data_IF_312565058636
#
_entry.id   IF_312565058636
#
_cell.length_a   1.000
_cell.length_b   1.000
_cell.length_c   1.000
_cell.angle_alpha   90.00
_cell.angle_beta   90.00
_cell.angle_gamma   90.00
#
_symmetry.space_group_name_H-M   'P 1'
#
loop_
_entity.id
_entity.type
_entity.pdbx_description
1 polymer ?
#
# COMPACT_ATOMS: atom_id res chain seq x y z
N UNK A 1 32.37 -49.25 -59.20
CA UNK A 1 31.57 -48.45 -57.72
C UNK A 1 30.96 -47.66 -58.45
N UNK A 2 29.35 -48.07 -58.26
CA UNK A 2 28.24 -47.23 -58.91
C UNK A 2 27.99 -46.29 -58.05
N UNK A 3 28.47 -44.74 -58.81
CA UNK A 3 28.01 -43.22 -58.67
C UNK A 3 26.64 -43.05 -58.34
N UNK A 4 26.21 -43.21 -56.69
CA UNK A 4 24.98 -42.31 -56.92
C UNK A 4 24.40 -40.92 -57.26
N UNK A 5 24.13 -40.89 -58.07
CA UNK A 5 23.65 -39.66 -58.82
C UNK A 5 23.18 -38.50 -57.83
N UNK A 6 23.30 -37.33 -57.62
CA UNK A 6 23.89 -36.69 -56.84
C UNK A 6 22.62 -35.84 -56.26
N UNK A 7 21.61 -35.85 -57.60
CA UNK A 7 19.75 -35.74 -57.23
C UNK A 7 19.46 -36.30 -56.43
N UNK A 8 19.44 -38.23 -56.50
CA UNK A 8 18.78 -38.62 -55.04
C UNK A 8 18.83 -38.27 -53.40
N UNK A 9 20.44 -37.36 -53.65
CA UNK A 9 21.12 -37.20 -52.24
C UNK A 9 20.58 -35.58 -51.58
N UNK A 10 20.28 -35.15 -52.64
CA UNK A 10 19.92 -33.65 -52.84
C UNK A 10 18.20 -34.03 -51.89
N UNK A 11 17.50 -34.65 -52.70
CA UNK A 11 16.04 -34.90 -52.66
C UNK A 11 15.88 -36.11 -51.32
N UNK A 12 17.16 -36.52 -50.50
CA UNK A 12 16.95 -36.98 -49.11
C UNK A 12 17.32 -36.22 -48.34
N UNK A 13 18.03 -34.57 -48.55
CA UNK A 13 18.29 -33.99 -47.83
C UNK A 13 17.30 -33.06 -47.86
N UNK A 14 15.81 -32.94 -48.47
CA UNK A 14 15.20 -32.31 -48.55
C UNK A 14 14.08 -32.89 -47.64
N UNK A 15 13.86 -34.52 -47.80
CA UNK A 15 12.94 -35.22 -47.03
C UNK A 15 13.56 -34.85 -45.41
N UNK A 16 14.82 -34.70 -45.50
CA UNK A 16 15.52 -35.00 -44.18
C UNK A 16 14.84 -33.53 -43.14
N UNK A 17 14.73 -32.70 -43.73
CA UNK A 17 14.26 -31.43 -43.38
C UNK A 17 13.07 -30.71 -43.14
N UNK A 18 11.88 -31.73 -43.64
CA UNK A 18 10.63 -31.77 -42.88
C UNK A 18 10.10 -32.34 -41.82
N UNK A 19 10.92 -31.85 -41.08
CA UNK A 19 10.45 -32.00 -39.36
C UNK A 19 9.22 -31.50 -38.76
N UNK A 20 8.02 -31.72 -38.90
CA UNK A 20 6.82 -31.33 -38.70
C UNK A 20 6.50 -31.19 -37.22
N UNK A 21 6.85 -29.66 -36.24
CA UNK A 21 6.75 -29.53 -35.43
C UNK A 21 5.53 -29.36 -34.94
N UNK A 22 4.99 -30.03 -34.03
CA UNK A 22 3.42 -30.18 -32.99
C UNK A 22 3.73 -29.34 -31.56
N UNK A 23 3.27 -28.09 -31.74
CA UNK A 23 2.63 -27.39 -30.25
C UNK A 23 1.60 -28.20 -29.71
N UNK A 24 1.49 -28.95 -28.88
CA UNK A 24 0.76 -29.18 -27.67
C UNK A 24 0.34 -28.10 -26.78
N UNK A 25 -0.48 -27.66 -26.98
CA UNK A 25 -0.75 -27.34 -25.84
C UNK A 25 -1.91 -27.50 -24.59
N UNK A 26 -0.64 -27.87 -23.61
CA UNK A 26 -1.74 -28.34 -22.68
C UNK A 26 -2.30 -27.15 -21.68
N UNK A 27 -4.14 -27.90 -21.56
CA UNK A 27 -4.60 -26.87 -21.07
C UNK A 27 -5.32 -27.42 -19.78
N UNK A 28 -4.87 -27.40 -18.70
CA UNK A 28 -5.14 -27.76 -17.41
C UNK A 28 -6.81 -26.89 -17.37
N UNK A 29 -7.51 -27.90 -16.24
CA UNK A 29 -8.94 -26.89 -16.28
C UNK A 29 -8.85 -27.30 -14.77
N UNK A 30 -9.40 -26.53 -13.69
CA UNK A 30 -9.55 -26.12 -12.83
C UNK A 30 -10.84 -26.46 -12.57
N UNK A 31 -11.41 -26.59 -11.57
CA UNK A 31 -12.97 -26.97 -10.81
C UNK A 31 -12.46 -26.05 -10.01
N UNK A 32 -14.17 -25.10 -9.93
CA UNK A 32 -14.25 -23.79 -9.41
C UNK A 32 -16.05 -24.37 -8.92
N UNK A 33 -15.75 -23.37 -7.70
CA UNK A 33 -17.51 -23.46 -7.35
C UNK A 33 -18.04 -22.01 -7.58
N UNK A 34 -19.19 -21.73 -8.22
CA UNK A 34 -19.71 -20.40 -8.81
C UNK A 34 -20.81 -20.61 -7.47
N UNK A 35 -21.16 -19.36 -6.88
CA UNK A 35 -22.56 -19.18 -5.85
C UNK A 35 -23.26 -18.28 -5.94
N UNK A 36 -24.31 -17.99 -5.68
CA UNK A 36 -24.70 -16.45 -5.36
C UNK A 36 -23.58 -15.58 -4.74
N UNK A 37 -22.86 -15.20 -4.84
CA UNK A 37 -22.05 -14.29 -3.81
C UNK A 37 -22.26 -12.65 -3.93
N UNK A 38 -22.67 -12.06 -2.61
CA UNK A 38 -23.28 -11.03 -2.72
C UNK A 38 -22.48 -9.92 -1.96
N UNK A 39 -21.93 -9.39 -2.34
CA UNK A 39 -20.59 -7.87 -1.74
C UNK A 39 -21.42 -6.81 -1.13
N UNK A 40 -20.87 -6.38 -0.28
CA UNK A 40 -21.45 -4.93 0.11
C UNK A 40 -20.73 -4.46 0.81
N UNK A 41 -20.12 -3.33 0.42
CA UNK A 41 -19.62 -2.11 1.18
C UNK A 41 -20.03 -1.47 1.96
N UNK A 42 -20.17 -1.10 3.35
CA UNK A 42 -21.29 -0.12 4.17
C UNK A 42 -22.55 -0.78 3.66
N UNK A 43 -23.55 0.23 3.03
CA UNK A 43 -24.88 -0.24 2.60
C UNK A 43 -25.15 -0.41 0.96
N UNK A 44 -24.17 -0.39 0.89
CA UNK A 44 -24.47 -0.19 -0.79
C UNK A 44 -23.81 -1.71 -1.57
N UNK A 45 -24.62 -2.50 -2.21
CA UNK A 45 -24.17 -3.88 -3.28
C UNK A 45 -23.32 -3.68 -4.09
N UNK A 46 -22.11 -3.79 -3.91
CA UNK A 46 -21.42 -3.93 -5.66
C UNK A 46 -21.74 -4.81 -6.36
N UNK A 47 -21.65 -4.10 -7.58
CA UNK A 47 -21.98 -4.58 -8.89
C UNK A 47 -20.75 -5.33 -9.41
N UNK A 48 -20.63 -6.36 -9.90
CA UNK A 48 -19.37 -7.03 -10.34
C UNK A 48 -19.62 -7.63 -11.44
N UNK A 49 -18.55 -6.81 -12.00
CA UNK A 49 -18.35 -7.28 -13.65
C UNK A 49 -18.27 -9.03 -13.49
N UNK A 50 -17.41 -9.31 -12.88
CA UNK A 50 -17.12 -10.93 -12.59
C UNK A 50 -17.27 -11.53 -11.48
N UNK A 51 -18.05 -12.64 -11.54
CA UNK A 51 -18.76 -13.46 -10.57
C UNK A 51 -17.74 -13.92 -9.26
N UNK A 52 -17.70 -14.07 -8.62
CA UNK A 52 -16.70 -14.22 -7.09
C UNK A 52 -17.07 -16.06 -7.41
N UNK A 53 -15.52 -16.78 -7.25
CA UNK A 53 -15.93 -18.39 -7.05
C UNK A 53 -14.88 -18.59 -5.57
N UNK A 54 -15.55 -19.88 -5.55
CA UNK A 54 -14.66 -20.95 -4.41
C UNK A 54 -13.72 -21.68 -5.22
N UNK A 55 -12.29 -21.84 -4.95
CA UNK A 55 -11.69 -22.67 -5.80
C UNK A 55 -10.42 -22.81 -4.31
N UNK A 56 -10.38 -24.30 -4.04
CA UNK A 56 -9.55 -25.09 -3.16
C UNK A 56 -9.65 -24.13 -1.50
N UNK A 57 -10.83 -23.86 -0.81
CA UNK A 57 -12.02 -23.41 -0.04
C UNK A 57 -11.64 -21.67 0.46
N UNK A 58 -10.87 -21.21 -0.38
CA UNK A 58 -10.56 -19.73 -0.41
C UNK A 58 -11.36 -18.93 -1.86
N UNK A 59 -12.14 -18.03 -1.82
CA UNK A 59 -12.93 -17.30 -2.43
C UNK A 59 -12.14 -16.07 -2.93
N UNK A 60 -12.46 -16.15 -4.15
CA UNK A 60 -11.27 -14.83 -5.21
C UNK A 60 -12.70 -14.08 -5.89
N UNK A 61 -11.95 -13.21 -5.66
CA UNK A 61 -12.84 -11.92 -5.99
C UNK A 61 -12.05 -10.55 -6.87
N UNK A 62 -12.86 -10.39 -7.36
CA UNK A 62 -12.57 -9.25 -8.82
C UNK A 62 -11.35 -8.45 -7.71
N UNK A 63 -10.21 -8.26 -7.94
CA UNK A 63 -9.32 -7.38 -7.14
C UNK A 63 -9.64 -5.52 -7.58
N UNK A 64 -9.69 -5.62 -8.84
CA UNK A 64 -10.43 -3.93 -9.46
C UNK A 64 -11.71 -3.37 -8.88
N UNK A 65 -12.90 -4.53 -8.74
CA UNK A 65 -14.25 -4.08 -7.99
C UNK A 65 -13.99 -4.20 -6.41
N UNK A 66 -13.11 -4.43 -6.27
CA UNK A 66 -12.93 -4.45 -5.01
C UNK A 66 -12.07 -3.10 -4.09
N UNK A 67 -10.93 -2.85 -5.03
CA UNK A 67 -10.34 -1.85 -4.17
C UNK A 67 -11.19 -0.87 -5.07
N UNK A 68 -11.96 -0.47 -6.05
CA UNK A 68 -12.62 0.45 -6.66
C UNK A 68 -13.45 1.12 -5.46
N UNK A 69 -14.27 -0.17 -4.96
CA UNK A 69 -15.46 0.14 -3.97
C UNK A 69 -14.76 1.13 -2.47
N UNK A 70 -13.32 0.24 -2.49
CA UNK A 70 -12.42 1.23 -1.54
C UNK A 70 -12.24 2.36 -1.75
N UNK A 71 -12.00 3.26 -2.90
CA UNK A 71 -11.81 4.66 -3.46
C UNK A 71 -10.30 4.47 -3.89
N UNK A 72 -9.87 3.34 -4.73
CA UNK A 72 -8.71 3.11 -5.29
C UNK A 72 -9.13 3.17 -6.68
N UNK A 73 -8.05 3.43 -7.19
CA UNK A 73 -7.89 3.33 -9.16
C UNK A 73 -7.32 2.22 -8.89
N UNK A 74 -7.56 1.34 -9.88
CA UNK A 74 -6.63 0.58 -10.72
C UNK A 74 -6.18 0.46 -11.96
N UNK A 75 -4.92 0.69 -12.25
CA UNK A 75 -4.42 0.49 -13.58
C UNK A 75 -3.33 -0.87 -13.37
N UNK A 76 -3.01 -1.31 -14.77
CA UNK A 76 -2.47 -2.50 -15.36
C UNK A 76 -0.96 -1.71 -16.27
N UNK A 77 0.09 -2.85 -15.45
CA UNK A 77 1.50 -2.29 -16.33
C UNK A 77 1.67 -4.11 -17.27
N UNK A 78 1.10 -3.44 -18.32
CA UNK A 78 1.60 -4.34 -19.06
C UNK A 78 2.72 -5.36 -19.44
N UNK A 79 3.52 -4.27 -19.22
CA UNK A 79 5.07 -4.52 -19.03
C UNK A 79 5.87 -5.67 -17.67
N UNK A 80 5.38 -5.11 -17.04
CA UNK A 80 5.53 -5.88 -15.76
C UNK A 80 4.55 -6.87 -14.97
N UNK A 81 3.58 -6.65 -15.81
CA UNK A 81 2.49 -7.54 -15.55
C UNK A 81 1.92 -7.15 -14.01
N UNK A 82 2.03 -5.96 -13.26
CA UNK A 82 1.72 -5.46 -12.24
C UNK A 82 0.61 -4.60 -11.96
N UNK A 83 -0.30 -4.83 -11.39
CA UNK A 83 -2.12 -4.47 -11.29
C UNK A 83 -1.48 -3.16 -9.98
N UNK A 84 -1.72 -2.04 -10.87
CA UNK A 84 -1.19 -0.53 -9.37
C UNK A 84 -2.96 0.06 -9.00
N UNK A 85 -2.29 -0.06 -7.59
CA UNK A 85 -3.80 0.56 -6.77
C UNK A 85 -3.35 2.11 -6.05
N UNK A 86 -4.02 3.12 -6.78
CA UNK A 86 -3.62 4.37 -6.50
C UNK A 86 -4.99 5.04 -6.02
N UNK A 87 -4.85 5.76 -4.42
CA UNK A 87 -5.61 6.35 -4.04
C UNK A 87 -5.41 7.99 -3.94
N UNK A 88 -5.85 8.79 -4.33
CA UNK A 88 -5.92 10.50 -4.64
C UNK A 88 -5.99 10.28 -2.52
N UNK A 89 -5.16 10.30 -1.98
CA UNK A 89 -5.01 11.02 -0.45
C UNK A 89 -4.42 12.22 -0.92
N UNK A 90 -5.14 13.27 -0.77
CA UNK A 90 -4.78 14.74 -0.53
C UNK A 90 -4.11 14.51 0.84
N UNK A 91 -3.04 14.68 1.31
CA UNK A 91 -2.61 14.10 2.42
C UNK A 91 -2.67 15.71 3.05
N UNK A 92 -3.15 15.66 4.43
CA UNK A 92 -3.57 17.14 5.14
C UNK A 92 -2.06 17.42 5.61
N UNK A 93 -1.29 18.39 5.02
CA UNK A 93 0.11 18.62 5.70
C UNK A 93 0.09 19.48 6.97
N UNK A 94 0.89 19.21 7.69
CA UNK A 94 1.34 20.03 9.01
C UNK A 94 1.91 21.42 8.54
N UNK A 95 0.73 22.29 8.98
CA UNK A 95 1.17 23.58 8.85
C UNK A 95 2.57 24.05 9.36
N UNK A 96 3.93 24.80 8.62
CA UNK A 96 5.08 24.87 9.04
C UNK A 96 4.92 25.51 10.60
N UNK A 97 6.20 25.42 11.74
CA UNK A 97 5.72 25.52 13.09
C UNK A 97 6.22 27.07 12.80
N UNK A 98 5.11 28.19 13.40
CA UNK A 98 5.67 29.72 13.77
C UNK A 98 5.83 29.90 14.95
N UNK A 99 7.33 29.82 15.32
CA UNK A 99 8.02 30.65 16.25
C UNK A 99 7.59 31.87 16.88
N UNK A 100 7.00 32.68 16.22
CA UNK A 100 6.50 33.97 16.28
C UNK A 100 5.43 34.20 17.38
N UNK A 101 4.35 33.23 16.79
CA UNK A 101 3.53 32.90 17.64
C UNK A 101 3.42 31.75 18.85
N UNK A 102 4.73 31.80 19.13
CA UNK A 102 5.30 30.91 20.70
C UNK A 102 5.01 29.51 20.33
N UNK A 103 4.91 28.79 19.50
CA UNK A 103 4.67 27.58 18.76
C UNK A 103 6.72 26.95 18.49
N UNK A 104 6.47 25.39 19.19
CA UNK A 104 8.09 25.03 18.87
C UNK A 104 7.69 23.95 17.93
N UNK A 105 9.08 22.89 17.73
CA UNK A 105 8.81 22.02 17.31
C UNK A 105 10.10 21.25 17.98
N UNK A 106 9.39 19.65 18.57
CA UNK A 106 9.96 19.25 19.43
C UNK A 106 10.45 18.26 18.92
N UNK A 107 11.12 17.05 19.09
CA UNK A 107 10.98 15.26 18.59
C UNK A 107 12.07 14.69 19.44
N UNK A 108 11.25 13.08 19.89
CA UNK A 108 11.78 12.55 20.55
C UNK A 108 10.79 10.79 20.26
N UNK A 109 11.54 9.89 21.18
CA UNK A 109 10.73 8.25 21.12
C UNK A 109 9.46 8.63 22.29
N UNK A 110 8.58 7.63 21.81
CA UNK A 110 7.06 7.97 22.89
C UNK A 110 7.37 7.37 22.92
N UNK A 111 7.14 7.19 25.19
CA UNK A 111 6.86 6.44 25.93
C UNK A 111 5.78 5.69 26.75
N UNK A 112 5.16 6.82 26.64
CA UNK A 112 3.78 6.48 27.01
C UNK A 112 2.30 7.40 26.33
N UNK A 113 1.65 6.75 25.98
CA UNK A 113 0.30 6.98 25.43
C UNK A 113 -0.65 7.01 26.19
N UNK A 114 -1.54 7.84 26.57
CA UNK A 114 -3.09 7.49 26.55
C UNK A 114 -4.41 7.83 25.81
N UNK A 115 -4.73 7.16 25.03
CA UNK A 115 -5.52 7.11 24.15
C UNK A 115 -7.05 7.56 24.64
N UNK A 116 -7.23 7.82 25.83
CA UNK A 116 -8.51 8.28 26.48
C UNK A 116 -8.62 9.51 26.57
N UNK A 117 -7.36 9.54 27.48
CA UNK A 117 -7.18 11.49 27.54
C UNK A 117 -6.49 11.67 25.98
N UNK A 118 -6.19 11.78 25.59
CA UNK A 118 -5.25 12.13 24.10
C UNK A 118 -3.89 12.85 24.38
N UNK A 119 -3.55 11.98 25.62
CA UNK A 119 -2.17 12.38 26.07
C UNK A 119 -0.94 11.25 25.74
N UNK A 120 0.65 12.22 25.31
CA UNK A 120 1.95 11.48 25.02
C UNK A 120 3.01 12.12 25.88
N UNK A 121 3.73 10.77 26.04
CA UNK A 121 4.81 11.41 26.86
C UNK A 121 5.95 10.81 25.82
N UNK A 122 6.98 11.93 25.47
CA UNK A 122 8.04 11.75 24.78
C UNK A 122 9.24 11.68 25.51
N UNK A 123 10.12 11.01 25.43
CA UNK A 123 11.69 10.98 25.81
C UNK A 123 12.31 11.78 24.59
N UNK A 124 12.29 13.49 24.80
CA UNK A 124 13.40 14.14 24.06
C UNK A 124 14.63 14.33 23.73
N UNK A 125 14.65 14.00 22.33
CA UNK A 125 16.16 14.42 22.26
C UNK A 125 16.65 15.89 21.46
N UNK A 126 16.79 16.24 22.91
CA UNK A 126 17.21 17.50 23.04
C UNK A 126 18.71 17.81 21.89
N UNK A 127 17.97 18.83 21.48
CA UNK A 127 19.43 19.72 20.78
C UNK A 127 19.76 20.58 21.48
N UNK A 128 21.12 21.71 21.59
CA UNK A 128 21.07 22.87 22.04
C UNK A 128 20.32 24.07 21.29
N UNK A 129 19.08 23.91 20.55
CA UNK A 129 18.14 24.89 20.69
C UNK A 129 16.66 24.20 21.08
N UNK A 130 16.69 23.28 21.67
CA UNK A 130 15.36 22.49 21.90
C UNK A 130 14.70 23.42 23.28
N UNK A 131 13.39 23.31 23.37
CA UNK A 131 12.32 23.60 24.43
C UNK A 131 12.39 22.22 25.28
N UNK A 132 12.54 22.33 26.38
CA UNK A 132 12.19 21.24 27.34
C UNK A 132 10.46 21.21 27.29
N UNK A 133 9.73 19.83 26.97
CA UNK A 133 8.60 19.87 27.29
C UNK A 133 8.48 18.95 28.40
N UNK A 134 7.35 18.79 29.00
CA UNK A 134 6.71 18.13 30.07
C UNK A 134 6.17 17.04 29.88
N UNK A 135 6.14 15.96 31.07
CA UNK A 135 5.01 15.04 30.56
C UNK A 135 3.86 14.90 30.33
N UNK A 136 2.63 14.85 29.37
CA UNK A 136 1.40 14.56 29.28
C UNK A 136 0.91 15.82 28.57
N UNK A 137 1.60 15.30 27.46
CA UNK A 137 1.58 16.24 26.10
C UNK A 137 0.30 15.98 25.58
N UNK A 138 -1.04 16.87 25.74
CA UNK A 138 -1.91 16.94 25.04
C UNK A 138 -2.13 16.81 23.92
N UNK A 139 -3.16 15.94 22.90
CA UNK A 139 -2.93 15.88 21.96
C UNK A 139 -4.42 16.76 20.92
N UNK A 140 -4.42 17.96 20.30
CA UNK A 140 -5.61 18.42 20.11
C UNK A 140 -6.74 17.47 19.17
N UNK A 141 -8.14 17.55 19.40
CA UNK A 141 -8.86 16.52 18.67
C UNK A 141 -8.74 17.02 16.91
N UNK A 142 -8.20 17.94 16.72
CA UNK A 142 -8.38 18.22 15.36
C UNK A 142 -6.36 18.27 14.65
N UNK A 143 -5.67 17.69 15.81
CA UNK A 143 -4.33 17.76 15.83
C UNK A 143 -3.88 16.79 14.02
N UNK A 144 -2.85 17.38 13.13
CA UNK A 144 -2.80 16.46 11.87
C UNK A 144 -1.58 15.41 12.54
N UNK A 145 -1.74 14.36 11.97
CA UNK A 145 -0.95 13.02 12.03
C UNK A 145 -0.52 12.79 10.94
N UNK A 146 0.75 12.53 10.70
CA UNK A 146 1.75 12.09 9.56
C UNK A 146 2.37 10.88 9.41
N UNK A 147 2.40 9.98 9.35
CA UNK A 147 3.19 8.90 8.82
C UNK A 147 3.87 9.01 7.88
N UNK A 148 5.43 9.17 7.72
CA UNK A 148 6.08 9.46 7.10
C UNK A 148 6.95 7.98 6.54
N UNK A 149 7.14 7.49 5.68
CA UNK A 149 8.07 6.24 5.20
C UNK A 149 8.38 6.28 4.24
N UNK A 150 9.82 6.14 3.81
CA UNK A 150 10.77 6.86 2.71
C UNK A 150 10.26 7.94 1.99
N UNK A 151 9.64 8.04 0.71
CA UNK A 151 9.24 9.15 0.11
C UNK A 151 7.63 9.19 0.09
N UNK A 152 6.83 8.47 1.16
CA UNK A 152 5.68 8.67 1.05
C UNK A 152 4.87 9.05 2.67
N UNK A 153 4.30 9.50 2.64
CA UNK A 153 3.25 10.32 3.64
C UNK A 153 1.79 10.19 3.56
N UNK A 154 1.20 9.65 4.98
CA UNK A 154 -0.17 9.53 4.86
C UNK A 154 -0.55 10.01 5.98
N UNK A 155 -2.08 10.90 6.19
CA UNK A 155 -2.34 10.98 7.44
C UNK A 155 -3.25 9.69 8.38
N UNK A 156 -2.65 9.74 9.55
CA UNK A 156 -3.09 8.85 10.37
C UNK A 156 -3.73 9.09 11.65
N UNK A 157 -4.20 8.28 12.22
CA UNK A 157 -5.77 8.09 13.81
C UNK A 157 -4.36 8.75 14.69
N UNK A 158 -4.52 8.95 15.58
CA UNK A 158 -3.88 9.18 16.86
C UNK A 158 -3.92 7.49 17.53
N UNK A 159 -4.79 6.82 17.86
CA UNK A 159 -4.50 5.60 17.96
C UNK A 159 -3.53 4.61 17.13
N UNK A 160 -3.36 5.10 16.10
CA UNK A 160 -2.38 3.83 15.10
C UNK A 160 -0.79 4.94 15.87
N UNK A 161 -0.72 5.75 16.48
CA UNK A 161 0.95 6.48 16.92
C UNK A 161 0.70 4.40 18.71
N UNK A 162 2.27 4.74 18.04
CA UNK A 162 2.54 3.52 19.31
C UNK A 162 4.18 3.93 20.05
N UNK A 163 3.77 3.40 21.53
CA UNK A 163 5.09 3.32 22.22
C UNK A 163 6.51 2.54 21.11
N UNK A 164 7.76 3.65 21.78
CA UNK A 164 8.87 3.02 20.68
C UNK A 164 8.67 4.04 19.54
N UNK A 165 7.79 4.65 19.20
CA UNK A 165 7.65 5.34 17.71
C UNK A 165 8.56 6.35 18.25
N UNK A 166 9.55 6.84 16.95
CA UNK A 166 9.92 8.29 17.01
C UNK A 166 9.31 9.27 16.30
N UNK A 167 9.15 10.51 16.91
CA UNK A 167 7.91 11.58 16.63
C UNK A 167 8.67 13.00 16.75
N UNK A 168 8.24 13.64 15.29
CA UNK A 168 8.20 15.10 15.49
C UNK A 168 7.32 15.77 15.95
N UNK A 169 7.33 16.69 16.70
CA UNK A 169 5.51 17.46 17.20
C UNK A 169 5.78 18.89 17.05
N UNK A 170 5.04 19.34 16.88
CA UNK A 170 4.65 20.64 17.08
C UNK A 170 3.61 21.47 17.97
N UNK A 171 3.77 21.68 18.69
CA UNK A 171 3.44 22.77 19.50
C UNK A 171 2.94 23.92 19.87
N UNK A 172 1.83 23.98 20.56
CA UNK A 172 1.43 25.70 20.68
C UNK A 172 1.87 26.19 21.14
N UNK A 173 1.43 27.48 21.58
CA UNK A 173 2.02 28.59 22.70
C UNK A 173 1.56 27.93 24.14
N UNK A 174 0.34 27.18 24.02
CA UNK A 174 -0.72 26.80 25.32
C UNK A 174 0.41 25.14 25.63
N UNK A 175 1.07 24.66 24.66
CA UNK A 175 2.03 23.46 25.02
C UNK A 175 0.56 22.02 24.30
N UNK A 176 -0.18 22.63 23.70
CA UNK A 176 -0.81 21.27 23.07
C UNK A 176 -0.18 21.23 21.57
N UNK A 177 -0.58 19.63 21.16
CA UNK A 177 0.18 19.29 20.42
C UNK A 177 -0.41 19.19 19.45
N UNK A 178 -0.78 20.04 18.14
CA UNK A 178 -1.80 20.35 16.82
C UNK A 178 -1.08 19.43 15.47
N UNK A 179 -0.05 19.09 15.77
CA UNK A 179 0.77 17.98 14.97
C UNK A 179 1.65 16.82 15.05
N UNK A 180 1.65 15.92 14.41
CA UNK A 180 2.44 14.91 15.08
C UNK A 180 3.25 14.17 13.72
N UNK A 181 4.38 14.37 13.44
CA UNK A 181 5.69 13.49 11.94
C UNK A 181 5.68 12.24 12.83
N UNK A 182 5.30 11.08 12.54
CA UNK A 182 6.24 9.45 12.90
C UNK A 182 6.71 9.03 12.09
N UNK A 183 7.97 8.72 11.90
CA UNK A 183 9.14 8.17 11.35
C UNK A 183 9.44 6.74 11.15
#
# INVERSE_FOLDING_TARGET
>A
MKKIPTTLLVLYLLFLSSFIVFASTHHQSIQVYFGDFKVQHHKDLLSLEESPFLYEGRLYMPLRALSESLGYDVDWDENTQTAILSKDTAFTQIPETDPLNGEAFVYGEVRHIDYENRSIDIVQHLDHHSREVFEGLLVEEDAIIILQRNDHQWNIAFSDVKVGDVVGMVLTAENLVRGIIVD
#
